data_IF_286141051690
#
_entry.id   IF_286141051690
#
_cell.length_a   1.000
_cell.length_b   1.000
_cell.length_c   1.000
_cell.angle_alpha   90.00
_cell.angle_beta   90.00
_cell.angle_gamma   90.00
#
_symmetry.space_group_name_H-M   'P 1'
#
loop_
_entity.id
_entity.type
_entity.pdbx_description
1 polymer ?
#
# COMPACT_ATOMS: atom_id res chain seq x y z
N UNK A 1 -22.59 -6.34 24.33
CA UNK A 1 -22.08 -7.65 23.77
C UNK A 1 -23.92 -8.58 23.54
N UNK A 2 -23.97 -8.95 21.84
CA UNK A 2 -24.97 -9.21 21.20
C UNK A 2 -24.80 -10.95 20.99
N UNK A 3 -25.44 -11.87 21.69
CA UNK A 3 -25.40 -13.25 21.01
C UNK A 3 -26.53 -13.62 19.98
N UNK A 4 -25.74 -14.04 18.47
CA UNK A 4 -26.87 -14.53 17.82
C UNK A 4 -26.29 -16.01 17.40
N UNK A 5 -26.39 -16.97 16.39
CA UNK A 5 -26.29 -17.90 15.61
C UNK A 5 -26.15 -17.22 13.92
N UNK A 6 -24.76 -17.82 13.68
CA UNK A 6 -24.98 -17.81 11.89
C UNK A 6 -24.42 -18.95 11.58
N UNK A 7 -25.09 -19.99 10.72
CA UNK A 7 -25.30 -21.11 10.22
C UNK A 7 -24.58 -22.54 11.37
N UNK A 8 -25.65 -22.38 12.41
CA UNK A 8 -25.46 -23.41 13.68
C UNK A 8 -24.36 -22.71 14.80
N UNK A 9 -22.99 -21.92 14.38
CA UNK A 9 -22.24 -21.26 14.89
C UNK A 9 -22.95 -19.87 15.66
N UNK A 10 -22.52 -20.22 17.39
CA UNK A 10 -22.94 -19.44 18.48
C UNK A 10 -21.90 -18.36 18.42
N UNK A 11 -22.26 -16.98 18.34
CA UNK A 11 -21.55 -16.12 18.13
C UNK A 11 -22.18 -15.18 19.37
N UNK A 12 -20.85 -13.97 19.75
CA UNK A 12 -20.88 -13.15 20.93
C UNK A 12 -20.20 -12.29 20.26
N UNK A 13 -21.22 -11.10 19.93
CA UNK A 13 -20.60 -10.12 18.62
C UNK A 13 -20.58 -8.50 19.75
N UNK A 14 -20.53 -7.14 19.17
CA UNK A 14 -20.02 -6.15 19.91
C UNK A 14 -22.18 -5.48 19.44
N UNK A 15 -22.07 -4.69 19.97
CA UNK A 15 -23.47 -3.69 20.06
C UNK A 15 -23.23 -3.45 18.55
N UNK A 16 -23.90 -2.63 17.76
CA UNK A 16 -24.52 -1.80 16.54
C UNK A 16 -23.90 -3.03 15.52
N UNK A 17 -23.19 -4.21 15.32
CA UNK A 17 -22.66 -4.64 14.28
C UNK A 17 -23.72 -5.43 13.29
N UNK A 18 -23.65 -4.92 11.89
CA UNK A 18 -24.41 -5.59 11.13
C UNK A 18 -24.40 -7.34 11.16
N UNK A 19 -24.98 -8.35 10.66
CA UNK A 19 -24.85 -9.61 10.06
C UNK A 19 -23.51 -9.63 9.53
N UNK A 20 -23.18 -8.20 8.70
CA UNK A 20 -22.44 -8.94 7.92
C UNK A 20 -20.64 -8.63 8.80
N UNK A 21 -20.96 -7.81 9.44
CA UNK A 21 -19.53 -7.91 9.97
C UNK A 21 -19.84 -8.72 11.44
N UNK A 22 -20.69 -9.25 12.09
CA UNK A 22 -20.31 -10.36 12.86
C UNK A 22 -20.34 -11.84 12.09
N UNK A 23 -20.58 -11.88 10.85
CA UNK A 23 -20.15 -12.78 9.81
C UNK A 23 -18.83 -13.03 9.36
N UNK A 24 -17.94 -12.15 9.11
CA UNK A 24 -16.74 -11.73 9.12
C UNK A 24 -16.01 -11.86 10.23
N UNK A 25 -16.59 -11.39 11.59
CA UNK A 25 -15.45 -11.97 13.21
C UNK A 25 -15.39 -13.29 13.11
N UNK A 26 -16.44 -14.36 12.46
CA UNK A 26 -16.15 -15.66 12.78
C UNK A 26 -16.15 -16.58 11.45
N UNK A 27 -15.21 -15.31 10.44
CA UNK A 27 -14.73 -16.23 9.16
C UNK A 27 -15.89 -16.73 8.33
N UNK A 28 -16.95 -16.65 8.58
CA UNK A 28 -17.93 -16.49 7.57
C UNK A 28 -18.32 -15.73 6.39
N UNK A 29 -17.93 -16.49 5.05
CA UNK A 29 -18.55 -15.79 4.09
C UNK A 29 -19.42 -15.24 3.58
N UNK A 30 -20.36 -13.87 3.24
CA UNK A 30 -21.30 -13.90 2.87
C UNK A 30 -20.69 -12.87 1.52
N UNK A 31 -21.12 -12.87 0.10
CA UNK A 31 -20.73 -12.45 -0.81
C UNK A 31 -21.49 -11.27 -1.18
N UNK A 32 -20.12 -9.99 -1.02
CA UNK A 32 -20.44 -8.44 -1.39
C UNK A 32 -19.63 -7.80 -2.19
N UNK A 33 -20.44 -7.36 -3.23
CA UNK A 33 -19.31 -6.26 -4.28
C UNK A 33 -19.21 -4.95 -3.59
N UNK A 34 -19.85 -4.11 -3.02
CA UNK A 34 -20.49 -2.91 -2.76
C UNK A 34 -19.46 -2.77 -1.58
N UNK A 35 -19.75 -3.84 -0.66
CA UNK A 35 -19.08 -3.24 0.78
C UNK A 35 -17.72 -3.58 0.78
N UNK A 36 -16.54 -2.76 1.41
CA UNK A 36 -15.07 -3.11 2.05
C UNK A 36 -15.25 -3.03 3.02
N UNK A 37 -14.42 -3.88 3.92
CA UNK A 37 -14.07 -3.88 5.21
C UNK A 37 -13.49 -2.34 5.70
N UNK A 38 -12.61 -1.57 4.79
CA UNK A 38 -12.13 -0.30 5.36
C UNK A 38 -12.63 0.72 4.69
N UNK A 39 -14.39 0.64 4.27
CA UNK A 39 -14.87 1.21 3.53
C UNK A 39 -16.30 1.74 4.70
N UNK A 40 -16.76 2.80 4.58
CA UNK A 40 -17.98 3.07 5.41
C UNK A 40 -19.32 2.32 4.55
N UNK A 41 -20.84 2.63 4.92
CA UNK A 41 -21.72 1.52 3.96
C UNK A 41 -21.65 1.93 2.85
N UNK A 42 -22.64 1.44 2.11
CA UNK A 42 -22.81 1.86 0.39
C UNK A 42 -23.57 3.16 0.02
N UNK A 43 -24.78 3.39 1.31
CA UNK A 43 -25.59 4.40 1.39
C UNK A 43 -24.56 5.75 2.15
N UNK A 44 -23.65 5.52 2.51
CA UNK A 44 -22.82 6.53 2.74
C UNK A 44 -22.35 7.96 1.81
N UNK A 45 -22.21 6.84 0.72
CA UNK A 45 -21.77 7.86 -0.77
C UNK A 45 -22.95 9.11 -0.70
N UNK A 46 -22.26 9.92 -1.35
CA UNK A 46 -23.00 11.34 -0.43
C UNK A 46 -22.75 11.64 -2.58
N UNK A 47 -24.10 11.72 -2.96
CA UNK A 47 -24.71 11.83 -4.13
C UNK A 47 -23.78 13.26 -4.89
N UNK A 48 -23.52 14.14 -6.08
CA UNK A 48 -22.72 15.07 -6.77
C UNK A 48 -23.54 15.77 -7.00
N UNK A 49 -23.79 16.94 -7.55
CA UNK A 49 -24.46 17.44 -8.41
C UNK A 49 -24.98 16.96 -9.76
N UNK A 50 -23.68 16.76 -10.13
CA UNK A 50 -22.73 16.48 -11.31
C UNK A 50 -21.79 15.95 -11.41
N UNK A 51 -21.16 14.93 -12.45
CA UNK A 51 -19.85 14.26 -12.68
C UNK A 51 -19.85 13.98 -14.69
N UNK A 52 -18.53 14.24 -14.33
CA UNK A 52 -17.74 13.99 -15.40
C UNK A 52 -17.08 12.24 -16.04
N UNK A 53 -17.96 11.62 -17.63
CA UNK A 53 -16.80 11.09 -17.78
C UNK A 53 -16.59 11.34 -19.13
N UNK A 54 -15.23 11.44 -19.08
CA UNK A 54 -14.35 12.62 -20.21
C UNK A 54 -15.57 13.30 -20.20
N UNK A 55 -15.50 14.23 -21.67
CA UNK A 55 -16.31 15.47 -21.94
C UNK A 55 -17.46 14.96 -22.19
N UNK A 56 -18.35 14.06 -21.50
CA UNK A 56 -19.80 13.72 -20.91
C UNK A 56 -20.52 14.34 -19.62
N UNK A 57 -21.12 15.15 -19.29
CA UNK A 57 -21.51 15.54 -18.05
C UNK A 57 -22.93 15.40 -17.79
N UNK A 58 -23.20 14.69 -16.15
CA UNK A 58 -24.25 14.02 -16.42
C UNK A 58 -24.88 14.74 -15.08
N UNK A 59 -26.06 14.55 -14.82
CA UNK A 59 -26.52 15.81 -13.87
C UNK A 59 -27.80 15.08 -12.72
N UNK A 60 -27.17 14.88 -11.36
CA UNK A 60 -28.08 14.14 -10.75
C UNK A 60 -29.51 14.59 -11.14
N UNK A 61 -30.65 13.39 -10.89
CA UNK A 61 -32.13 13.67 -11.06
C UNK A 61 -32.41 14.74 -9.90
N UNK A 62 -33.64 15.34 -9.63
CA UNK A 62 -33.99 16.69 -8.92
C UNK A 62 -34.11 15.91 -7.32
N UNK A 63 -34.91 14.69 -6.87
CA UNK A 63 -35.08 13.93 -5.72
C UNK A 63 -34.43 12.90 -5.90
N UNK A 64 -33.55 12.30 -6.35
CA UNK A 64 -32.74 11.12 -6.21
C UNK A 64 -31.71 11.17 -5.13
N UNK A 65 -31.77 10.14 -4.73
CA UNK A 65 -30.88 10.26 -3.42
C UNK A 65 -30.05 8.71 -3.66
N UNK A 66 -28.55 8.61 -2.64
CA UNK A 66 -28.46 6.99 -2.72
C UNK A 66 -29.32 5.82 -2.52
N UNK A 67 -30.81 6.62 -1.31
CA UNK A 67 -31.08 5.61 -0.90
C UNK A 67 -32.48 4.29 -2.15
N UNK A 68 -32.15 5.51 -3.11
CA UNK A 68 -33.09 4.82 -4.16
C UNK A 68 -32.19 3.61 -4.93
N UNK A 69 -30.98 3.45 -4.99
CA UNK A 69 -29.90 2.61 -5.19
C UNK A 69 -29.93 1.54 -4.23
N UNK A 70 -30.25 0.23 -5.02
CA UNK A 70 -30.25 -1.18 -4.01
C UNK A 70 -28.64 -1.63 -3.32
N UNK A 71 -27.83 -1.31 -4.36
CA UNK A 71 -26.13 -1.75 -3.86
C UNK A 71 -26.49 -3.15 -4.80
N UNK A 72 -25.23 -4.00 -4.50
CA UNK A 72 -25.28 -4.93 -4.97
C UNK A 72 -26.11 -6.18 -4.80
N UNK A 73 -26.69 -6.06 -4.03
CA UNK A 73 -27.73 -7.19 -3.56
C UNK A 73 -27.33 -8.30 -3.71
N UNK A 74 -25.96 -8.70 -3.23
CA UNK A 74 -25.36 -10.28 -2.87
C UNK A 74 -25.36 -10.51 -1.13
N UNK A 75 -25.38 -9.76 -0.73
CA UNK A 75 -25.21 -9.99 0.82
C UNK A 75 -26.33 -10.61 1.87
N UNK A 76 -27.32 -10.59 0.96
CA UNK A 76 -28.89 -11.72 0.82
C UNK A 76 -28.65 -12.88 2.01
N UNK A 77 -28.94 -12.63 3.14
CA UNK A 77 -29.61 -13.97 4.05
C UNK A 77 -31.05 -14.48 4.70
N UNK A 78 -31.04 -15.27 5.15
CA UNK A 78 -32.24 -15.55 5.51
C UNK A 78 -32.07 -15.84 7.17
N UNK A 79 -32.97 -14.90 7.96
CA UNK A 79 -33.24 -14.41 10.03
C UNK A 79 -34.53 -15.21 9.87
N UNK A 80 -34.44 -16.26 10.80
CA UNK A 80 -35.60 -17.35 11.26
C UNK A 80 -36.63 -15.97 11.48
N UNK A 81 -38.12 -16.20 11.40
CA UNK A 81 -38.94 -15.30 11.32
C UNK A 81 -39.45 -14.47 10.51
N UNK A 82 -38.57 -14.49 9.55
CA UNK A 82 -38.03 -13.24 8.43
C UNK A 82 -39.31 -13.82 7.33
N UNK A 83 -39.82 -13.57 6.55
CA UNK A 83 -40.19 -14.18 5.26
C UNK A 83 -39.30 -14.09 4.04
N UNK A 84 -39.18 -12.28 4.03
CA UNK A 84 -37.96 -12.10 2.64
C UNK A 84 -36.61 -12.48 2.91
N UNK A 85 -36.00 -12.52 2.26
CA UNK A 85 -34.75 -12.54 2.21
C UNK A 85 -34.22 -11.12 2.87
N UNK A 86 -33.17 -10.54 3.60
CA UNK A 86 -32.76 -9.62 3.89
C UNK A 86 -31.13 -9.12 3.60
N UNK A 87 -30.69 -8.13 3.74
CA UNK A 87 -29.49 -7.66 3.12
C UNK A 87 -28.58 -7.88 4.65
N UNK A 88 -27.82 -8.40 5.17
CA UNK A 88 -27.26 -8.45 5.86
C UNK A 88 -25.62 -7.56 6.28
N UNK A 89 -25.60 -6.39 5.06
CA UNK A 89 -24.94 -5.42 5.15
C UNK A 89 -25.28 -4.03 5.95
N UNK A 90 -26.61 -3.89 5.90
CA UNK A 90 -27.50 -2.92 6.60
C UNK A 90 -28.38 -3.66 8.01
N UNK A 91 -28.33 -5.10 7.77
CA UNK A 91 -28.90 -5.27 9.01
C UNK A 91 -28.49 -5.51 10.87
N UNK A 92 -28.78 -4.85 11.33
CA UNK A 92 -28.27 -5.09 12.70
C UNK A 92 -28.13 -6.26 13.33
N UNK A 93 -27.51 -6.97 14.23
CA UNK A 93 -27.83 -8.07 14.50
C UNK A 93 -28.24 -7.56 15.78
N UNK A 94 -29.61 -8.18 16.04
CA UNK A 94 -30.45 -8.63 17.44
C UNK A 94 -30.13 -9.53 18.26
N UNK A 95 -30.26 -9.77 19.79
CA UNK A 95 -29.93 -10.92 20.21
C UNK A 95 -30.94 -12.09 20.06
N UNK A 96 -30.72 -13.28 20.01
CA UNK A 96 -31.42 -14.27 19.58
C UNK A 96 -31.57 -14.72 18.02
N UNK A 97 -31.22 -14.01 17.04
CA UNK A 97 -31.18 -13.91 15.51
C UNK A 97 -30.74 -15.19 14.96
N UNK A 98 -31.26 -16.24 14.27
CA UNK A 98 -30.91 -17.33 14.00
C UNK A 98 -30.51 -16.89 12.36
N UNK A 99 -29.52 -17.00 11.93
CA UNK A 99 -29.30 -16.54 10.08
C UNK A 99 -28.54 -17.65 9.28
N UNK A 100 -29.16 -17.66 8.33
CA UNK A 100 -29.01 -18.81 7.26
C UNK A 100 -28.23 -17.84 6.14
N UNK A 101 -27.17 -18.41 5.85
CA UNK A 101 -26.47 -17.34 4.69
C UNK A 101 -26.37 -18.41 3.63
N UNK A 102 -26.46 -19.65 2.96
CA UNK A 102 -26.37 -19.87 2.23
C UNK A 102 -27.59 -21.67 2.22
N UNK A 103 -28.70 -21.17 1.22
CA UNK A 103 -29.68 -22.27 0.81
C UNK A 103 -29.74 -21.84 -0.31
N UNK A 104 -30.72 -23.28 -0.92
CA UNK A 104 -30.46 -22.92 -2.72
C UNK A 104 -31.55 -21.81 -3.02
N UNK A 105 -32.21 -21.17 -2.38
CA UNK A 105 -33.12 -20.19 -2.53
C UNK A 105 -32.35 -18.82 -2.54
N UNK A 106 -31.21 -18.60 -1.85
CA UNK A 106 -30.02 -17.78 -1.22
C UNK A 106 -29.36 -17.59 -2.42
N UNK A 107 -28.96 -18.99 -2.89
CA UNK A 107 -28.18 -18.96 -4.46
C UNK A 107 -28.83 -18.44 -5.62
N UNK A 108 -29.58 -18.94 -6.11
CA UNK A 108 -31.20 -18.66 -6.70
C UNK A 108 -30.99 -17.04 -6.93
N UNK A 109 -31.10 -16.73 -5.40
CA UNK A 109 -31.20 -15.08 -5.42
C UNK A 109 -30.33 -14.01 -6.15
N UNK A 110 -28.91 -14.77 -5.18
CA UNK A 110 -27.72 -13.78 -5.44
C UNK A 110 -27.20 -13.69 -7.35
N UNK A 111 -27.49 -15.64 -7.13
CA UNK A 111 -27.23 -15.06 -9.46
C UNK A 111 -28.76 -14.11 -10.27
N UNK A 112 -29.64 -13.94 -9.86
CA UNK A 112 -30.84 -13.09 -9.91
C UNK A 112 -30.22 -11.52 -10.19
N UNK A 113 -29.70 -11.65 -8.91
CA UNK A 113 -28.95 -10.22 -8.25
C UNK A 113 -27.51 -9.91 -9.16
N UNK A 114 -27.12 -10.73 -9.75
CA UNK A 114 -25.95 -10.45 -10.51
C UNK A 114 -26.45 -10.14 -12.20
N UNK A 115 -26.90 -10.31 -12.20
CA UNK A 115 -27.73 -10.47 -13.86
C UNK A 115 -27.39 -9.08 -14.46
N UNK A 116 -28.03 -8.00 -13.50
CA UNK A 116 -27.88 -6.67 -14.20
C UNK A 116 -26.76 -5.95 -14.40
N UNK A 117 -25.62 -6.34 -13.26
CA UNK A 117 -23.82 -6.32 -12.95
C UNK A 117 -23.55 -6.69 -14.01
N UNK A 118 -23.52 -8.12 -14.38
CA UNK A 118 -23.15 -8.67 -15.65
C UNK A 118 -23.52 -8.33 -16.87
N UNK A 119 -24.57 -7.58 -17.15
CA UNK A 119 -25.19 -7.08 -18.33
C UNK A 119 -24.46 -6.00 -19.06
N UNK A 120 -23.55 -5.68 -17.79
CA UNK A 120 -23.22 -3.89 -17.83
C UNK A 120 -21.44 -4.22 -17.84
N UNK A 121 -21.01 -5.56 -17.91
CA UNK A 121 -19.91 -5.92 -17.42
C UNK A 121 -19.43 -6.81 -17.94
N UNK A 122 -17.98 -6.57 -19.11
CA UNK A 122 -17.46 -7.62 -19.52
C UNK A 122 -16.89 -9.23 -18.83
N UNK A 123 -17.73 -10.49 -19.57
CA UNK A 123 -18.26 -11.39 -18.68
C UNK A 123 -17.78 -12.79 -19.28
N UNK A 124 -17.82 -12.54 -20.59
CA UNK A 124 -17.92 -13.77 -21.80
C UNK A 124 -16.54 -14.26 -21.59
N UNK A 125 -15.61 -13.98 -20.73
CA UNK A 125 -14.29 -15.15 -20.46
C UNK A 125 -14.47 -15.85 -19.27
N UNK A 126 -15.32 -15.36 -18.78
CA UNK A 126 -15.74 -16.31 -17.43
C UNK A 126 -16.44 -17.52 -17.15
N UNK A 127 -17.10 -17.59 -18.29
CA UNK A 127 -18.37 -18.79 -19.10
C UNK A 127 -17.40 -19.74 -19.66
N UNK A 128 -16.01 -19.31 -19.98
CA UNK A 128 -15.37 -20.00 -21.09
C UNK A 128 -14.57 -21.04 -20.07
N UNK A 129 -14.85 -22.27 -20.66
CA UNK A 129 -13.95 -23.76 -20.24
C UNK A 129 -12.43 -24.01 -20.47
N UNK A 130 -11.89 -22.84 -21.23
CA UNK A 130 -10.59 -22.54 -21.98
C UNK A 130 -9.35 -21.39 -21.08
N UNK A 131 -10.38 -20.90 -20.24
CA UNK A 131 -10.03 -18.88 -19.21
C UNK A 131 -8.86 -19.38 -18.89
N UNK A 132 -8.53 -20.52 -18.19
CA UNK A 132 -7.26 -20.51 -17.32
C UNK A 132 -5.89 -20.48 -18.09
N UNK A 133 -4.96 -19.35 -17.82
CA UNK A 133 -3.76 -19.33 -18.33
C UNK A 133 -4.09 -18.77 -19.98
N UNK A 134 -5.61 -18.01 -19.76
CA UNK A 134 -5.45 -17.10 -20.65
C UNK A 134 -4.96 -15.79 -21.23
N UNK A 135 -4.80 -14.88 -22.31
CA UNK A 135 -4.34 -14.02 -22.16
C UNK A 135 -5.37 -13.04 -23.04
N UNK A 136 -6.69 -12.66 -22.14
CA UNK A 136 -7.93 -11.98 -23.26
C UNK A 136 -7.76 -10.67 -23.94
N UNK A 137 -6.42 -9.59 -23.81
CA UNK A 137 -6.31 -8.99 -24.70
C UNK A 137 -4.92 -9.41 -26.26
N UNK A 138 -5.31 -10.17 -26.23
CA UNK A 138 -4.26 -10.82 -27.71
C UNK A 138 -5.05 -10.67 -28.72
N UNK A 139 -4.94 -10.63 -29.73
CA UNK A 139 -5.58 -10.09 -31.20
C UNK A 139 -6.31 -11.64 -31.27
N UNK A 140 -5.93 -12.95 -31.16
CA UNK A 140 -6.52 -14.72 -31.37
C UNK A 140 -7.23 -14.95 -29.91
N UNK A 141 -9.00 -15.24 -30.42
CA UNK A 141 -9.87 -15.70 -29.28
C UNK A 141 -10.38 -16.56 -29.72
N UNK A 142 -10.38 -18.05 -29.50
CA UNK A 142 -10.77 -19.51 -30.05
C UNK A 142 -12.71 -19.24 -30.08
N UNK A 143 -12.86 -18.84 -29.14
CA UNK A 143 -14.58 -18.63 -28.89
C UNK A 143 -15.37 -17.16 -29.55
N UNK A 144 -14.29 -16.75 -30.45
CA UNK A 144 -14.51 -15.06 -31.03
C UNK A 144 -14.94 -14.26 -30.51
N UNK A 145 -14.91 -13.86 -29.34
CA UNK A 145 -15.50 -12.96 -28.42
C UNK A 145 -14.61 -10.96 -29.05
N UNK A 146 -15.22 -10.62 -29.33
CA UNK A 146 -14.77 -9.49 -29.39
C UNK A 146 -14.21 -8.54 -28.48
N UNK A 147 -12.95 -7.88 -28.55
CA UNK A 147 -11.75 -7.66 -27.70
C UNK A 147 -12.40 -6.62 -26.54
N UNK A 148 -13.34 -5.76 -26.98
CA UNK A 148 -14.10 -4.71 -26.09
C UNK A 148 -15.23 -5.67 -24.84
N UNK A 149 -15.45 -6.97 -25.47
CA UNK A 149 -16.29 -8.03 -24.63
C UNK A 149 -15.86 -8.88 -23.91
N UNK A 150 -14.59 -8.55 -23.78
CA UNK A 150 -13.58 -9.58 -22.88
C UNK A 150 -13.26 -9.12 -21.58
N UNK A 151 -12.49 -9.85 -20.91
CA UNK A 151 -12.33 -9.63 -19.38
C UNK A 151 -10.99 -9.06 -19.95
N UNK A 152 -10.73 -7.67 -18.79
CA UNK A 152 -9.44 -7.15 -18.93
C UNK A 152 -8.37 -7.83 -18.67
N UNK A 153 -7.33 -7.14 -18.35
CA UNK A 153 -5.83 -7.89 -17.92
C UNK A 153 -6.01 -8.77 -16.47
N UNK A 154 -7.00 -8.05 -15.75
CA UNK A 154 -6.80 -8.87 -14.13
C UNK A 154 -7.59 -9.80 -14.40
N UNK A 155 -7.65 -10.90 -15.14
CA UNK A 155 -8.51 -12.43 -15.44
C UNK A 155 -7.69 -12.94 -15.13
N UNK A 156 -8.10 -13.47 -13.96
CA UNK A 156 -7.78 -14.76 -13.07
C UNK A 156 -7.36 -14.00 -11.79
N UNK A 157 -7.50 -12.65 -11.96
CA UNK A 157 -7.06 -12.09 -10.42
C UNK A 157 -7.48 -10.86 -10.13
N UNK A 158 -9.08 -10.95 -10.49
CA UNK A 158 -10.01 -10.04 -10.04
C UNK A 158 -10.85 -10.48 -9.20
N UNK A 159 -10.98 -9.29 -7.70
CA UNK A 159 -12.15 -9.36 -7.22
C UNK A 159 -13.73 -9.68 -7.42
N UNK A 160 -13.98 -8.85 -8.44
CA UNK A 160 -16.04 -9.12 -9.10
C UNK A 160 -15.58 -10.35 -9.70
N UNK A 161 -14.57 -11.20 -10.45
CA UNK A 161 -14.34 -12.70 -10.92
C UNK A 161 -14.52 -13.43 -9.96
N UNK A 162 -13.81 -13.66 -8.57
CA UNK A 162 -13.84 -14.30 -7.27
C UNK A 162 -15.44 -14.28 -6.79
N UNK A 163 -16.01 -13.12 -6.77
CA UNK A 163 -17.48 -12.88 -6.29
C UNK A 163 -18.52 -13.87 -7.31
N UNK A 164 -18.30 -13.36 -8.29
CA UNK A 164 -18.68 -14.36 -10.19
C UNK A 164 -18.69 -15.55 -9.50
N UNK A 165 -17.28 -15.88 -9.26
CA UNK A 165 -17.34 -17.54 -9.91
C UNK A 165 -17.62 -18.20 -8.46
N UNK A 166 -17.97 -17.60 -7.26
CA UNK A 166 -18.34 -18.46 -6.28
C UNK A 166 -20.10 -17.96 -5.99
N UNK A 167 -20.54 -17.15 -6.69
CA UNK A 167 -22.40 -16.80 -6.57
C UNK A 167 -22.69 -17.97 -7.77
N UNK A 168 -22.09 -17.91 -9.03
CA UNK A 168 -22.52 -18.84 -10.50
C UNK A 168 -22.86 -17.14 -11.27
N UNK A 169 -22.96 -17.64 -12.20
CA UNK A 169 -23.90 -17.01 -13.61
C UNK A 169 -24.77 -17.71 -13.93
N UNK A 170 -26.24 -17.29 -13.70
CA UNK A 170 -27.18 -17.44 -14.28
C UNK A 170 -27.65 -18.38 -15.44
N UNK A 171 -28.30 -18.90 -16.33
CA UNK A 171 -28.70 -19.15 -17.68
C UNK A 171 -28.92 -18.05 -18.44
N UNK A 172 -30.24 -17.25 -17.84
CA UNK A 172 -30.40 -15.90 -19.02
C UNK A 172 -30.01 -15.12 -18.52
N UNK A 173 -28.54 -15.06 -18.07
CA UNK A 173 -27.86 -13.77 -18.27
C UNK A 173 -27.39 -13.43 -19.56
N UNK A 174 -27.76 -11.93 -19.83
CA UNK A 174 -27.58 -12.00 -21.50
C UNK A 174 -26.26 -11.58 -21.11
N UNK A 175 -25.52 -12.03 -22.78
CA UNK A 175 -24.05 -11.41 -23.24
C UNK A 175 -24.07 -10.07 -22.60
N UNK A 176 -22.88 -9.65 -22.00
CA UNK A 176 -22.33 -7.91 -22.56
C UNK A 176 -21.93 -7.88 -23.51
N UNK A 177 -23.01 -5.91 -23.92
CA UNK A 177 -22.63 -5.81 -25.12
C UNK A 177 -21.94 -4.45 -24.90
N UNK A 178 -20.99 -4.12 -25.65
CA UNK A 178 -20.31 -3.01 -25.34
C UNK A 178 -20.95 -2.07 -25.21
N UNK A 179 -20.73 -0.83 -24.06
CA UNK A 179 -21.27 0.05 -23.66
C UNK A 179 -20.73 1.19 -24.79
N UNK A 180 -19.48 1.22 -25.13
CA UNK A 180 -18.80 2.30 -25.63
C UNK A 180 -18.49 3.55 -24.95
N UNK A 181 -18.45 2.59 -24.12
CA UNK A 181 -18.16 4.60 -22.62
C UNK A 181 -16.87 4.78 -22.65
N UNK A 182 -16.42 6.25 -22.31
CA UNK A 182 -15.60 6.83 -22.43
C UNK A 182 -13.75 5.70 -21.66
N UNK A 183 -12.84 6.00 -22.30
CA UNK A 183 -11.92 5.06 -21.76
C UNK A 183 -10.24 6.47 -21.59
N UNK A 184 -10.14 6.75 -20.31
CA UNK A 184 -9.43 7.83 -20.12
C UNK A 184 -7.96 6.84 -19.57
N UNK A 185 -6.77 7.33 -20.71
CA UNK A 185 -5.52 6.96 -20.74
C UNK A 185 -4.30 7.65 -20.57
N UNK A 186 -5.17 9.36 -20.33
CA UNK A 186 -4.33 10.83 -20.36
C UNK A 186 -4.15 11.40 -18.87
N UNK A 187 -5.08 10.79 -18.24
CA UNK A 187 -4.09 10.83 -16.77
C UNK A 187 -2.98 10.29 -16.19
N UNK A 188 -2.17 11.24 -15.53
CA UNK A 188 -0.72 11.25 -15.53
C UNK A 188 -0.47 9.60 -14.59
N UNK A 189 -1.34 9.49 -13.85
CA UNK A 189 -0.61 8.03 -12.82
C UNK A 189 -1.92 6.82 -13.17
N UNK A 190 -3.21 6.99 -13.67
CA UNK A 190 -4.05 6.08 -13.68
C UNK A 190 -4.88 6.09 -14.61
N UNK A 191 -5.09 4.71 -15.53
CA UNK A 191 -6.09 4.24 -16.38
C UNK A 191 -7.89 4.38 -15.80
N UNK A 192 -8.63 4.77 -16.32
CA UNK A 192 -10.14 4.94 -16.22
C UNK A 192 -10.32 4.49 -17.72
N UNK A 193 -11.36 3.16 -17.48
CA UNK A 193 -12.15 2.26 -18.44
C UNK A 193 -13.62 2.43 -17.79
N UNK A 194 -14.75 3.14 -18.35
CA UNK A 194 -15.92 3.30 -17.84
C UNK A 194 -16.38 1.87 -18.10
N UNK A 195 -16.28 1.02 -19.06
CA UNK A 195 -16.61 0.07 -19.78
C UNK A 195 -16.32 -1.31 -18.73
N UNK A 196 -15.23 -1.11 -17.77
CA UNK A 196 -14.82 -2.00 -16.19
C UNK A 196 -15.82 -1.90 -15.39
N UNK A 197 -16.85 -0.81 -15.36
CA UNK A 197 -17.15 -0.11 -13.93
C UNK A 197 -18.69 -0.97 -13.43
N UNK A 198 -18.91 -1.18 -12.69
CA UNK A 198 -20.03 -1.84 -12.05
C UNK A 198 -20.69 -1.46 -11.11
N UNK A 199 -20.35 0.24 -10.88
CA UNK A 199 -21.21 1.17 -10.25
C UNK A 199 -21.30 1.17 -8.60
N UNK A 200 -20.08 0.23 -8.39
CA UNK A 200 -20.28 0.06 -6.90
C UNK A 200 -19.82 0.59 -5.56
N UNK A 201 -19.56 2.10 -6.03
CA UNK A 201 -19.65 3.40 -5.22
C UNK A 201 -18.10 3.29 -4.16
N UNK A 202 -17.24 1.90 -4.09
CA UNK A 202 -15.84 2.02 -3.09
C UNK A 202 -15.04 3.61 -3.55
N UNK A 203 -14.77 3.53 -4.93
CA UNK A 203 -13.53 4.78 -5.29
C UNK A 203 -14.61 6.14 -4.86
N UNK A 204 -15.70 6.10 -4.78
CA UNK A 204 -16.60 7.45 -4.33
C UNK A 204 -16.18 7.12 -2.69
N UNK A 205 -16.76 6.51 -2.27
CA UNK A 205 -16.95 6.66 -0.74
C UNK A 205 -15.44 6.51 -0.04
N UNK A 206 -14.19 6.07 -0.86
CA UNK A 206 -12.67 6.01 -0.30
C UNK A 206 -12.50 7.70 -0.66
N UNK A 207 -12.64 8.05 -1.89
CA UNK A 207 -12.54 9.77 -2.13
C UNK A 207 -12.75 10.45 -0.51
N UNK A 208 -14.21 9.96 -1.11
CA UNK A 208 -15.05 11.36 0.35
C UNK A 208 -14.69 11.01 1.75
N UNK A 209 -14.93 10.11 2.35
CA UNK A 209 -14.98 9.83 3.63
C UNK A 209 -13.24 9.44 4.34
N UNK A 210 -12.97 8.25 3.23
CA UNK A 210 -11.56 8.16 3.34
C UNK A 210 -10.19 8.95 3.65
N UNK A 211 -10.61 9.50 2.14
CA UNK A 211 -9.38 10.52 1.90
C UNK A 211 -10.18 11.91 2.10
N UNK A 212 -10.94 12.60 1.84
CA UNK A 212 -11.52 13.92 2.23
C UNK A 212 -11.41 14.68 1.01
N UNK A 213 -10.97 13.73 -0.35
CA UNK A 213 -10.38 14.60 -1.03
C UNK A 213 -11.59 14.99 -2.26
N UNK A 214 -12.85 14.12 -2.34
CA UNK A 214 -13.87 14.67 -2.70
C UNK A 214 -14.03 14.98 -4.70
N UNK A 215 -12.66 14.22 -5.20
CA UNK A 215 -12.55 14.55 -6.38
C UNK A 215 -13.12 13.01 -7.26
N UNK A 216 -13.84 12.11 -6.81
CA UNK A 216 -14.96 11.73 -7.20
C UNK A 216 -16.02 11.45 -6.78
N UNK A 217 -16.90 11.58 -7.61
CA UNK A 217 -18.73 11.44 -7.03
C UNK A 217 -19.28 10.75 -7.72
N UNK A 218 -21.07 10.68 -7.38
CA UNK A 218 -21.62 9.54 -8.09
C UNK A 218 -23.00 10.69 -8.28
N UNK A 219 -23.38 10.27 -9.51
CA UNK A 219 -25.21 10.71 -9.51
C UNK A 219 -25.91 9.92 -10.07
N UNK A 220 -27.01 10.26 -9.96
CA UNK A 220 -28.07 9.24 -10.36
C UNK A 220 -29.32 9.72 -11.30
N UNK A 221 -29.08 8.89 -12.53
CA UNK A 221 -29.42 9.33 -13.83
C UNK A 221 -29.64 8.02 -14.43
N UNK A 222 -31.08 8.42 -15.28
CA UNK A 222 -32.10 7.04 -15.51
C UNK A 222 -32.05 6.16 -14.58
N UNK A 223 -32.66 6.19 -13.49
CA UNK A 223 -32.39 5.27 -12.22
C UNK A 223 -30.78 4.32 -11.93
N UNK A 224 -30.02 5.16 -12.47
CA UNK A 224 -28.70 4.31 -12.43
C UNK A 224 -27.49 5.12 -12.09
N UNK A 225 -26.64 4.62 -11.24
CA UNK A 225 -25.81 4.99 -10.20
C UNK A 225 -24.52 5.59 -11.47
N UNK A 226 -23.90 6.31 -11.87
CA UNK A 226 -22.58 6.78 -12.76
C UNK A 226 -21.64 7.22 -11.61
N UNK A 227 -21.26 6.58 -11.82
CA UNK A 227 -19.54 7.21 -11.09
C UNK A 227 -18.43 8.33 -11.95
N UNK A 228 -18.09 9.37 -11.96
CA UNK A 228 -17.55 10.11 -12.56
C UNK A 228 -16.17 10.89 -11.61
N UNK A 229 -15.84 11.55 -12.33
CA UNK A 229 -14.98 13.02 -11.85
C UNK A 229 -15.83 13.89 -11.32
N UNK A 230 -15.77 14.79 -10.48
CA UNK A 230 -16.85 16.32 -10.10
C UNK A 230 -15.85 17.11 -10.63
N UNK A 231 -16.30 18.64 -10.53
CA UNK A 231 -15.70 19.71 -11.12
C UNK A 231 -15.25 19.63 -12.36
N UNK A 232 -14.78 18.48 -13.12
CA UNK A 232 -14.53 18.65 -14.48
C UNK A 232 -14.11 17.19 -14.98
N UNK A 233 -13.64 16.70 -16.15
CA UNK A 233 -13.50 15.80 -17.34
C UNK A 233 -12.29 15.29 -16.67
N UNK A 234 -11.06 16.18 -16.41
CA UNK A 234 -9.63 15.21 -15.77
C UNK A 234 -9.37 15.23 -14.61
N UNK A 235 -8.77 14.37 -14.14
CA UNK A 235 -8.19 14.12 -12.49
C UNK A 235 -8.23 15.56 -11.48
N UNK A 236 -7.00 16.29 -12.46
CA UNK A 236 -6.41 16.94 -11.98
C UNK A 236 -7.80 18.43 -11.68
N UNK A 237 -8.14 18.39 -12.56
CA UNK A 237 -9.36 19.59 -12.61
C UNK A 237 -10.48 19.31 -11.88
N UNK A 238 -10.82 17.77 -10.98
CA UNK A 238 -11.60 17.48 -9.41
C UNK A 238 -10.56 17.50 -8.45
N UNK A 239 -9.71 18.08 -8.69
CA UNK A 239 -8.81 18.19 -7.75
C UNK A 239 -8.00 17.40 -6.97
N UNK A 240 -8.16 15.79 -7.34
CA UNK A 240 -7.30 14.50 -7.25
C UNK A 240 -5.97 14.96 -6.51
N UNK A 241 -6.07 14.30 -5.57
CA UNK A 241 -4.89 14.08 -4.94
C UNK A 241 -3.87 13.19 -5.61
N UNK A 242 -4.24 12.23 -6.31
CA UNK A 242 -3.68 11.04 -7.05
C UNK A 242 -2.97 9.86 -5.90
N UNK A 243 -3.72 9.67 -4.36
CA UNK A 243 -3.59 9.10 -3.35
C UNK A 243 -3.35 7.33 -3.89
N UNK A 244 -3.80 6.91 -4.81
CA UNK A 244 -4.27 5.86 -5.70
C UNK A 244 -5.66 5.04 -4.53
N UNK A 245 -5.96 5.19 -3.70
CA UNK A 245 -6.63 4.46 -3.22
C UNK A 245 -7.95 3.66 -3.96
N UNK A 246 -8.33 4.97 -4.95
CA UNK A 246 -9.49 4.73 -5.57
C UNK A 246 -9.62 3.12 -6.77
N UNK A 247 -7.82 3.35 -7.03
CA UNK A 247 -7.89 1.74 -7.37
C UNK A 247 -7.62 0.72 -7.05
N UNK A 248 -7.06 1.03 -5.58
CA UNK A 248 -7.00 0.13 -4.52
C UNK A 248 -8.65 -0.48 -4.51
N UNK A 249 -9.66 -0.21 -4.01
CA UNK A 249 -10.40 -0.37 -3.49
C UNK A 249 -11.61 -0.84 -4.95
N UNK A 250 -10.84 -0.46 -6.30
CA UNK A 250 -12.13 -0.79 -7.43
C UNK A 250 -11.96 -2.59 -7.34
N UNK A 251 -13.36 -3.09 -7.66
CA UNK A 251 -13.30 -4.57 -7.67
C UNK A 251 -12.96 -5.76 -8.59
N UNK A 252 -13.33 -4.31 -10.09
CA UNK A 252 -13.05 -4.65 -11.39
C UNK A 252 -11.45 -4.25 -11.76
N UNK A 253 -11.44 -3.86 -13.02
CA UNK A 253 -10.61 -2.87 -13.46
C UNK A 253 -10.93 -1.47 -14.27
N UNK A 254 -11.81 -1.29 -13.90
CA UNK A 254 -12.49 0.31 -13.96
C UNK A 254 -11.31 1.69 -14.02
N UNK A 255 -10.71 1.52 -13.17
CA UNK A 255 -9.97 2.49 -12.36
C UNK A 255 -8.56 1.31 -11.95
N UNK A 256 -7.38 2.07 -12.62
CA UNK A 256 -5.87 0.92 -12.99
C UNK A 256 -4.77 2.03 -12.80
N UNK A 257 -3.59 1.60 -11.90
CA UNK A 257 -2.57 1.85 -11.58
C UNK A 257 -1.56 2.02 -13.26
N UNK A 258 -0.90 2.76 -13.95
CA UNK A 258 -0.63 3.40 -14.99
C UNK A 258 0.56 2.23 -15.23
N UNK A 259 1.12 1.26 -16.25
CA UNK A 259 1.87 0.57 -15.76
C UNK A 259 1.72 -0.79 -15.16
N UNK A 260 0.90 -0.84 -14.68
CA UNK A 260 0.66 -2.11 -13.82
C UNK A 260 -0.91 -1.84 -13.54
N UNK A 261 -2.17 -3.06 -13.84
CA UNK A 261 -3.20 -3.10 -13.73
C UNK A 261 -3.09 -3.01 -11.82
N UNK A 262 -2.37 -3.85 -11.20
CA UNK A 262 -2.70 -3.61 -9.56
C UNK A 262 -0.60 -3.94 -9.52
N UNK A 263 -0.68 -2.95 -8.31
CA UNK A 263 0.51 -3.22 -7.64
C UNK A 263 0.79 -4.29 -6.70
N UNK A 264 1.78 -5.31 -6.88
CA UNK A 264 1.86 -6.46 -6.15
C UNK A 264 3.04 -6.19 -5.38
N UNK A 265 4.46 -5.87 -5.55
CA UNK A 265 5.56 -5.72 -5.05
C UNK A 265 5.86 -4.09 -4.25
N UNK A 266 6.67 -4.42 -3.21
CA UNK A 266 7.12 -3.52 -2.28
C UNK A 266 7.30 -1.93 -3.45
N UNK A 267 8.11 -1.90 -4.39
CA UNK A 267 8.74 -1.46 -5.58
C UNK A 267 7.20 -0.53 -6.16
N UNK A 268 6.35 -1.43 -6.07
CA UNK A 268 4.94 -0.61 -6.57
C UNK A 268 4.19 0.03 -5.84
N UNK A 269 4.08 -0.42 -4.42
CA UNK A 269 3.43 0.36 -3.92
C UNK A 269 4.18 1.84 -3.02
N UNK A 270 5.17 1.73 -2.75
CA UNK A 270 6.38 2.10 -2.10
C UNK A 270 7.94 2.42 -3.04
N UNK A 271 7.69 3.24 -4.04
CA UNK A 271 9.40 3.04 -4.58
C UNK A 271 9.84 3.86 -3.75
N UNK A 272 10.06 4.83 -3.12
CA UNK A 272 10.97 5.49 -2.52
C UNK A 272 11.55 4.58 -1.52
N UNK A 273 10.37 3.59 -0.76
CA UNK A 273 11.22 2.72 0.24
C UNK A 273 11.99 1.42 -0.22
N UNK A 274 11.71 1.05 -1.22
CA UNK A 274 12.31 0.06 -2.26
C UNK A 274 13.63 0.51 -2.57
N UNK A 275 13.31 1.31 -3.06
CA UNK A 275 15.00 2.44 -3.42
C UNK A 275 15.82 2.28 -2.42
N UNK A 276 15.61 2.66 -1.19
CA UNK A 276 16.54 3.11 -0.16
C UNK A 276 17.02 1.77 0.22
N UNK A 277 18.50 1.75 0.42
CA UNK A 277 19.49 0.60 0.28
C UNK A 277 19.00 0.25 2.22
N UNK A 278 18.88 1.07 2.78
CA UNK A 278 18.28 0.80 4.24
C UNK A 278 17.13 0.43 4.59
N UNK A 279 15.99 0.50 3.40
CA UNK A 279 14.51 0.12 3.61
C UNK A 279 14.09 1.25 4.37
N UNK A 280 14.21 2.37 4.83
CA UNK A 280 13.60 3.10 5.85
C UNK A 280 12.92 3.55 5.31
N UNK A 281 11.65 4.19 6.08
CA UNK A 281 10.29 4.19 6.01
C UNK A 281 9.86 5.88 5.38
N UNK A 282 10.43 6.12 4.82
CA UNK A 282 10.41 7.39 3.85
C UNK A 282 8.72 7.75 3.78
N UNK A 283 7.99 7.56 3.31
CA UNK A 283 6.20 8.08 3.90
C UNK A 283 6.68 8.53 5.15
N UNK A 284 6.83 7.39 6.54
CA UNK A 284 6.00 7.94 7.69
C UNK A 284 6.84 9.08 8.07
N UNK A 285 8.13 9.02 7.58
CA UNK A 285 8.91 10.41 8.28
C UNK A 285 8.40 11.31 7.62
N UNK A 286 7.97 11.50 6.11
CA UNK A 286 7.96 12.75 6.00
C UNK A 286 6.44 12.77 6.30
N UNK A 287 5.81 12.06 6.68
CA UNK A 287 4.49 12.32 7.15
C UNK A 287 4.51 12.64 8.65
N UNK A 288 5.95 12.39 9.34
CA UNK A 288 6.03 13.29 10.47
C UNK A 288 6.58 14.46 10.49
N UNK A 289 7.13 14.92 9.53
CA UNK A 289 7.75 15.96 9.35
C UNK A 289 6.53 17.19 9.08
N UNK A 290 6.17 16.63 8.01
CA UNK A 290 4.91 17.54 7.77
C UNK A 290 3.99 17.46 8.94
N UNK A 291 3.89 17.05 9.86
CA UNK A 291 2.84 17.36 11.55
C UNK A 291 3.70 17.88 12.04
N UNK A 292 4.95 18.68 12.06
CA UNK A 292 5.95 19.04 13.08
C UNK A 292 6.26 18.15 14.42
N UNK A 293 6.60 16.92 14.05
CA UNK A 293 6.51 15.42 14.73
C UNK A 293 8.69 15.35 15.00
N UNK A 294 9.09 16.39 14.33
CA UNK A 294 10.60 15.81 14.07
C UNK A 294 11.17 14.70 15.05
N UNK A 295 11.09 14.94 15.95
CA UNK A 295 11.73 13.83 17.07
C UNK A 295 11.09 12.36 16.95
N UNK A 296 10.03 11.90 16.43
CA UNK A 296 9.77 10.87 15.63
C UNK A 296 9.92 10.66 14.58
N UNK A 297 10.18 11.33 13.95
CA UNK A 297 10.61 11.71 12.21
C UNK A 297 12.38 10.76 12.70
N UNK A 298 12.94 11.94 13.46
CA UNK A 298 14.50 11.15 13.65
C UNK A 298 14.15 9.71 14.12
N UNK A 299 13.65 9.40 15.11
CA UNK A 299 13.55 7.98 15.52
C UNK A 299 13.60 7.16 14.43
N UNK A 300 11.90 7.21 13.52
CA UNK A 300 12.35 6.82 12.11
C UNK A 300 13.03 6.31 11.00
N UNK A 301 13.94 7.41 11.36
CA UNK A 301 15.18 7.58 10.56
C UNK A 301 16.47 6.56 11.04
N UNK A 302 16.74 6.71 12.10
CA UNK A 302 17.68 6.08 13.06
C UNK A 302 17.28 4.59 13.37
N UNK A 303 16.37 4.05 13.37
CA UNK A 303 15.58 2.82 13.18
C UNK A 303 16.01 1.54 12.03
N UNK A 304 16.82 2.52 10.93
CA UNK A 304 17.27 1.39 9.93
C UNK A 304 19.01 1.90 9.91
N UNK A 305 19.01 3.34 9.79
CA UNK A 305 20.58 4.09 9.86
C UNK A 305 21.67 3.92 10.98
N UNK A 306 22.67 3.70 10.95
CA UNK A 306 23.87 3.60 11.82
C UNK A 306 24.35 5.19 11.42
N UNK A 307 24.47 5.78 9.93
CA UNK A 307 24.93 6.85 10.14
C UNK A 307 23.76 8.24 9.54
N UNK A 308 22.96 8.45 11.04
CA UNK A 308 21.18 9.10 9.76
C UNK A 308 21.82 10.50 9.52
N UNK A 309 22.48 11.03 10.63
CA UNK A 309 23.15 12.58 10.03
C UNK A 309 24.32 12.57 9.19
N UNK A 310 25.05 11.90 8.72
CA UNK A 310 25.97 11.84 7.88
C UNK A 310 25.29 11.55 6.65
N UNK A 311 24.10 10.95 6.29
CA UNK A 311 23.34 10.28 5.45
C UNK A 311 22.29 11.82 4.98
N UNK A 312 21.93 12.43 5.86
CA UNK A 312 21.13 14.26 5.70
C UNK A 312 22.33 14.58 4.74
N UNK A 313 23.59 14.60 5.36
CA UNK A 313 24.38 15.45 3.72
C UNK A 313 25.22 14.80 2.97
N UNK A 314 25.05 13.43 2.64
CA UNK A 314 25.83 12.88 1.60
C UNK A 314 25.20 11.79 0.61
N UNK A 315 23.76 11.27 1.34
CA UNK A 315 22.99 10.84 0.52
C UNK A 315 22.79 11.26 -0.89
N UNK A 316 23.12 9.87 -1.80
CA UNK A 316 22.50 10.03 -3.17
C UNK A 316 21.44 9.76 -3.72
N UNK A 317 20.49 9.59 -2.90
CA UNK A 317 18.83 9.78 -2.83
C UNK A 317 18.56 9.23 -3.75
N UNK A 318 18.61 7.48 -4.14
CA UNK A 318 17.91 7.27 -5.25
C UNK A 318 16.65 6.59 -4.88
N UNK A 319 15.77 6.96 -3.79
CA UNK A 319 14.33 7.29 -3.47
C UNK A 319 13.83 8.72 -4.32
N UNK A 320 14.43 10.00 -4.61
CA UNK A 320 13.63 10.26 -5.44
C UNK A 320 13.68 10.52 -6.95
N UNK A 321 15.16 9.36 -7.69
CA UNK A 321 14.76 9.29 -8.74
C UNK A 321 13.62 8.00 -8.64
N UNK A 322 12.95 7.46 -8.55
CA UNK A 322 11.86 6.54 -8.26
C UNK A 322 10.27 6.84 -7.97
N UNK A 323 10.91 8.45 -7.60
CA UNK A 323 9.74 8.97 -6.87
C UNK A 323 8.64 9.45 -8.14
N UNK A 324 7.21 8.79 -7.69
CA UNK A 324 6.17 8.94 -9.26
C UNK A 324 5.54 10.36 -9.31
N UNK A 325 6.14 11.57 -8.15
CA UNK A 325 5.89 12.99 -8.64
C UNK A 325 6.74 13.13 -10.17
N UNK A 326 7.49 12.50 -10.48
CA UNK A 326 8.58 12.63 -11.51
C UNK A 326 7.27 12.34 -12.80
N UNK A 327 6.42 11.14 -12.65
CA UNK A 327 5.42 11.13 -13.76
C UNK A 327 4.52 12.58 -13.94
N UNK A 328 4.51 13.31 -12.94
CA UNK A 328 3.50 14.42 -13.28
C UNK A 328 3.78 15.54 -13.86
N UNK A 329 5.18 16.08 -14.10
CA UNK A 329 5.60 16.74 -14.12
C UNK A 329 5.27 16.89 -15.60
N UNK A 330 5.18 16.18 -16.51
CA UNK A 330 4.51 16.35 -18.23
C UNK A 330 3.13 17.08 -18.44
N UNK A 331 2.44 16.53 -17.02
CA UNK A 331 0.93 16.91 -17.30
C UNK A 331 0.29 18.02 -16.35
N UNK A 332 1.42 18.50 -15.61
CA UNK A 332 0.95 19.98 -14.66
C UNK A 332 1.61 20.92 -14.99
N UNK A 333 0.55 21.73 -15.18
CA UNK A 333 1.13 23.61 -15.79
C UNK A 333 1.93 24.27 -14.28
N UNK A 334 2.37 23.18 -13.19
CA UNK A 334 3.47 23.72 -12.26
C UNK A 334 4.61 22.45 -12.50
N UNK A 335 5.72 23.16 -12.79
CA UNK A 335 7.13 21.96 -12.31
C UNK A 335 6.53 21.27 -11.09
N UNK A 336 6.20 20.27 -10.99
CA UNK A 336 6.25 19.70 -9.96
C UNK A 336 7.66 18.39 -9.90
N UNK A 337 8.20 18.79 -8.78
CA UNK A 337 9.33 18.57 -8.49
C UNK A 337 9.38 16.76 -7.82
N UNK A 338 10.53 16.31 -8.00
CA UNK A 338 10.70 14.80 -7.00
C UNK A 338 10.45 15.58 -5.47
N UNK A 339 10.02 14.75 -4.17
CA UNK A 339 10.40 15.43 -2.86
C UNK A 339 11.52 15.05 -2.86
N UNK A 340 12.23 16.41 -1.98
CA UNK A 340 13.60 16.52 -1.51
C UNK A 340 13.86 15.48 -0.04
N UNK A 341 14.24 14.64 0.02
CA UNK A 341 13.62 13.32 0.90
C UNK A 341 15.33 13.47 1.39
N UNK A 342 15.95 13.90 0.86
CA UNK A 342 17.48 14.34 1.95
C UNK A 342 17.43 15.12 2.44
N UNK A 343 17.38 16.21 1.97
CA UNK A 343 17.18 17.83 2.47
C UNK A 343 16.07 17.63 3.59
N UNK A 344 14.74 16.51 3.77
CA UNK A 344 13.98 16.48 4.42
C UNK A 344 14.61 15.48 5.83
N UNK A 345 15.26 14.94 5.33
CA UNK A 345 16.12 13.94 6.41
C UNK A 345 17.18 14.68 7.12
N UNK A 346 18.20 15.48 6.11
CA UNK A 346 19.11 16.77 6.99
C UNK A 346 18.22 17.30 8.31
N UNK A 347 17.28 17.92 7.98
CA UNK A 347 16.24 18.84 8.71
C UNK A 347 15.80 18.15 9.53
N UNK A 348 15.09 16.63 10.12
CA UNK A 348 14.89 16.28 10.95
C UNK A 348 15.90 15.78 11.60
N UNK A 349 17.15 15.14 11.31
CA UNK A 349 18.61 15.13 12.23
C UNK A 349 19.20 16.55 12.42
N UNK A 350 19.17 17.30 12.22
CA UNK A 350 19.54 18.50 12.58
C UNK A 350 18.54 19.17 13.44
N UNK A 351 17.47 19.09 13.49
CA UNK A 351 16.62 19.71 14.46
C UNK A 351 16.20 18.79 15.60
N UNK A 352 16.41 17.42 15.95
CA UNK A 352 15.96 16.64 16.70
C UNK A 352 17.07 16.19 17.31
N UNK A 353 17.11 15.73 18.59
CA UNK A 353 17.97 14.67 19.51
C UNK A 353 17.48 13.41 19.13
N UNK A 354 18.67 12.38 18.95
CA UNK A 354 18.43 11.20 18.68
C UNK A 354 17.69 10.57 19.74
N UNK A 355 17.22 9.40 19.65
CA UNK A 355 16.07 8.80 20.73
C UNK A 355 17.36 8.14 21.64
N UNK A 356 17.25 7.64 22.85
CA UNK A 356 17.73 7.28 23.64
C UNK A 356 18.66 5.61 22.81
N UNK A 357 19.76 4.95 22.77
CA UNK A 357 20.22 3.70 22.55
C UNK A 357 19.20 3.09 23.45
N UNK A 358 18.88 1.67 22.43
CA UNK A 358 18.00 0.83 23.18
C UNK A 358 18.99 -0.41 23.49
N UNK A 359 19.60 -0.63 24.87
CA UNK A 359 20.20 -1.73 25.23
C UNK A 359 19.84 -3.06 25.27
N UNK A 360 20.84 -3.83 24.74
CA UNK A 360 20.32 -5.45 24.53
C UNK A 360 19.85 -5.99 26.03
N UNK A 361 19.05 -6.36 26.27
CA UNK A 361 17.55 -6.95 27.48
C UNK A 361 18.96 -8.26 28.30
N UNK A 362 19.32 -9.01 27.31
CA UNK A 362 20.56 -10.01 27.37
C UNK A 362 21.83 -9.75 26.79
N UNK A 363 23.10 -9.93 27.02
CA UNK A 363 24.59 -10.17 27.01
C UNK A 363 24.59 -11.56 26.38
N UNK A 364 24.95 -12.00 25.24
CA UNK A 364 25.29 -13.45 24.60
C UNK A 364 26.36 -13.84 25.24
N UNK A 365 27.36 -13.00 25.52
CA UNK A 365 28.59 -13.51 26.53
C UNK A 365 30.11 -13.67 24.71
N UNK A 366 28.85 -13.13 24.07
CA UNK A 366 30.00 -13.77 22.96
C UNK A 366 31.06 -12.55 22.39
N UNK A 367 32.46 -12.87 22.00
CA UNK A 367 33.43 -11.40 21.65
C UNK A 367 33.70 -11.73 20.09
N UNK A 368 33.12 -10.60 19.27
CA UNK A 368 33.46 -9.95 18.20
C UNK A 368 34.24 -9.35 17.77
N UNK A 369 35.44 -9.44 17.02
CA UNK A 369 36.45 -8.28 16.39
C UNK A 369 35.77 -7.83 14.99
N UNK A 370 36.22 -6.68 15.11
CA UNK A 370 35.87 -6.21 13.78
C UNK A 370 36.87 -5.12 12.97
N UNK A 371 37.25 -5.74 11.46
CA UNK A 371 38.44 -5.21 10.98
C UNK A 371 38.46 -3.80 10.19
N UNK A 372 38.85 -2.56 10.73
CA UNK A 372 38.08 -1.15 9.91
C UNK A 372 36.87 -0.62 10.58
N UNK A 373 36.92 0.65 10.87
CA UNK A 373 35.85 1.12 11.20
C UNK A 373 35.63 2.08 9.95
N UNK A 374 35.03 1.58 9.09
CA UNK A 374 34.67 2.29 7.80
C UNK A 374 32.94 2.32 8.31
N UNK A 375 32.10 2.66 7.12
CA UNK A 375 30.60 2.14 7.28
C UNK A 375 30.23 1.03 7.82
N UNK A 376 30.50 0.16 6.81
CA UNK A 376 30.33 -1.44 7.19
C UNK A 376 30.72 -1.84 8.28
N UNK A 377 32.05 -1.71 8.78
CA UNK A 377 32.48 -2.39 10.16
C UNK A 377 31.69 -1.47 11.19
N UNK A 378 31.93 -0.25 11.74
CA UNK A 378 31.27 0.28 12.33
C UNK A 378 29.95 -0.14 12.27
N UNK A 379 28.68 -0.09 11.50
CA UNK A 379 27.44 -0.66 11.23
C UNK A 379 27.01 -1.80 11.88
N UNK A 380 28.20 -3.10 11.11
CA UNK A 380 28.17 -4.31 12.21
C UNK A 380 28.45 -4.40 13.38
N UNK A 381 29.59 -3.43 13.63
CA UNK A 381 29.57 -3.30 15.18
C UNK A 381 28.67 -3.07 16.43
N UNK A 382 27.93 -1.44 15.61
CA UNK A 382 26.73 -1.23 15.96
C UNK A 382 25.51 -2.13 16.47
N UNK A 383 25.20 -3.13 15.08
CA UNK A 383 24.01 -3.59 15.28
C UNK A 383 24.37 -5.04 16.19
N UNK A 384 25.80 -5.73 16.23
CA UNK A 384 26.39 -6.52 16.88
C UNK A 384 25.54 -6.61 18.40
N UNK A 385 26.46 -5.38 18.79
CA UNK A 385 26.35 -4.68 20.59
C UNK A 385 24.82 -4.43 21.10
N UNK A 386 24.05 -4.39 19.80
CA UNK A 386 22.72 -4.35 20.10
C UNK A 386 22.44 -5.41 20.10
N UNK A 387 22.50 -6.75 19.67
CA UNK A 387 22.40 -8.16 19.97
C UNK A 387 22.82 -8.40 21.02
N UNK A 388 23.73 -7.76 21.97
CA UNK A 388 24.28 -8.55 23.23
C UNK A 388 25.55 -8.93 22.82
N UNK A 389 26.41 -8.77 21.85
CA UNK A 389 27.45 -9.15 21.67
C UNK A 389 28.54 -8.15 22.38
N UNK A 390 29.50 -8.40 23.04
CA UNK A 390 31.02 -7.46 23.02
C UNK A 390 31.78 -7.53 21.80
N UNK A 391 31.79 -6.33 21.28
CA UNK A 391 32.68 -5.85 19.93
C UNK A 391 33.69 -4.86 20.19
N UNK A 392 34.46 -5.15 19.47
CA UNK A 392 35.83 -4.55 19.18
C UNK A 392 36.34 -4.11 18.01
N UNK A 393 36.50 -2.76 17.84
CA UNK A 393 36.64 -2.47 16.08
C UNK A 393 38.27 -2.24 16.05
N UNK A 394 39.29 -2.64 15.49
CA UNK A 394 40.74 -2.68 14.99
C UNK A 394 40.51 -1.45 14.05
N UNK A 395 40.99 0.14 13.96
CA UNK A 395 41.23 0.84 12.82
C UNK A 395 42.56 0.97 13.12
N UNK A 396 42.71 0.99 11.62
CA UNK A 396 44.58 1.58 11.23
C UNK A 396 44.62 3.09 11.41
N UNK A 397 43.82 3.40 11.10
CA UNK A 397 43.98 4.70 11.13
C UNK A 397 44.19 6.04 12.72
N UNK A 398 44.20 6.95 12.57
CA UNK A 398 44.27 7.42 13.99
C UNK A 398 42.81 8.01 14.69
N UNK A 399 41.56 7.76 14.02
CA UNK A 399 40.43 8.18 14.54
C UNK A 399 39.23 7.14 14.15
N UNK A 400 38.14 7.20 14.14
CA UNK A 400 37.22 5.53 13.68
C UNK A 400 36.35 6.59 12.67
N UNK A 401 36.01 5.86 11.03
CA UNK A 401 34.99 6.71 10.65
C UNK A 401 35.36 6.29 9.18
N UNK A 402 36.79 5.41 8.77
CA UNK A 402 37.40 5.22 7.52
C UNK A 402 37.11 6.25 6.62
N UNK A 403 36.42 5.93 5.27
CA UNK A 403 36.39 6.69 4.05
C UNK A 403 35.33 7.99 4.20
N UNK A 404 34.76 7.90 5.06
CA UNK A 404 33.49 9.08 5.33
C UNK A 404 34.64 10.09 6.41
N UNK A 405 35.48 9.80 7.08
CA UNK A 405 36.64 10.93 7.56
C UNK A 405 37.71 10.99 6.68
N UNK A 406 38.17 10.23 5.85
CA UNK A 406 39.06 10.36 5.18
C UNK A 406 39.53 10.57 3.59
N UNK A 407 38.14 10.59 3.39
CA UNK A 407 37.80 10.55 1.87
C UNK A 407 37.07 11.75 1.55
N UNK A 408 36.44 11.81 2.40
CA UNK A 408 35.21 13.19 2.06
C UNK A 408 35.56 14.31 2.73
N UNK A 409 36.04 15.94 1.31
CA UNK A 409 35.98 16.72 2.06
C UNK A 409 35.08 17.09 2.91
N UNK A 410 35.43 18.52 4.11
CA UNK A 410 34.64 19.05 5.28
C UNK A 410 33.49 20.07 4.58
N UNK A 411 33.41 20.70 3.72
CA UNK A 411 32.25 21.42 3.06
C UNK A 411 31.32 20.57 2.79
N UNK A 412 31.38 19.15 2.33
CA UNK A 412 30.42 17.99 2.13
C UNK A 412 30.35 16.88 3.25
N UNK A 413 31.11 17.26 3.76
CA UNK A 413 30.96 16.14 4.97
C UNK A 413 31.79 17.09 6.34
N UNK A 414 30.65 17.83 7.29
CA UNK A 414 31.01 18.60 8.22
C UNK A 414 31.67 17.51 9.52
N UNK A 415 32.77 17.66 9.90
CA UNK A 415 33.75 16.19 10.96
C UNK A 415 32.27 16.46 12.00
N UNK A 416 31.60 17.55 12.32
CA UNK A 416 30.61 18.04 13.84
C UNK A 416 29.76 16.50 13.86
N UNK A 417 29.26 16.59 12.24
CA UNK A 417 28.04 15.70 12.04
C UNK A 417 28.85 14.36 11.67
N UNK A 418 30.02 13.76 11.67
CA UNK A 418 30.35 12.74 11.35
C UNK A 418 30.43 12.07 12.48
N UNK A 419 31.07 13.32 13.76
CA UNK A 419 31.47 13.11 15.20
C UNK A 419 29.96 12.79 16.07
N UNK A 420 29.29 13.09 15.81
CA UNK A 420 27.89 13.03 16.15
C UNK A 420 27.50 11.58 15.98
N UNK A 421 27.52 10.96 14.94
CA UNK A 421 26.56 9.80 14.57
C UNK A 421 27.79 9.21 15.00
N UNK A 422 29.10 8.66 14.73
CA UNK A 422 30.38 8.04 15.65
C UNK A 422 30.11 7.79 17.09
N UNK A 423 29.94 9.24 17.66
CA UNK A 423 29.90 9.40 19.19
C UNK A 423 28.62 7.97 19.47
N UNK A 424 27.70 8.50 19.03
CA UNK A 424 26.29 7.61 19.72
C UNK A 424 26.77 6.18 18.91
N UNK A 425 27.45 5.73 18.30
CA UNK A 425 27.96 4.50 17.63
C UNK A 425 28.96 3.71 19.09
N UNK A 426 29.53 4.50 19.56
CA UNK A 426 30.37 4.10 20.89
C UNK A 426 29.58 4.16 22.07
N UNK A 427 28.48 5.21 22.24
CA UNK A 427 27.93 5.44 23.25
C UNK A 427 26.67 4.00 23.78
N UNK A 428 26.97 2.56 22.53
CA UNK A 428 26.38 1.61 22.38
C UNK A 428 26.95 0.95 23.09
N UNK A 429 28.30 0.77 23.14
CA UNK A 429 29.44 -0.11 23.95
C UNK A 429 29.58 -0.78 22.80
N UNK A 430 29.73 0.05 21.50
CA UNK A 430 31.24 -0.59 20.67
C UNK A 430 32.96 -0.08 20.98
N UNK A 431 33.30 -0.77 21.11
CA UNK A 431 34.99 -0.25 22.12
C UNK A 431 36.01 -0.52 20.22
N UNK A 432 36.66 0.77 20.06
CA UNK A 432 37.52 1.07 19.27
C UNK A 432 39.09 0.93 19.53
N UNK A 433 39.73 0.51 18.92
CA UNK A 433 41.35 0.78 19.09
C UNK A 433 41.88 0.79 17.91
N UNK A 434 42.46 2.29 17.81
CA UNK A 434 42.77 2.54 16.23
C UNK A 434 44.74 2.53 16.69
N UNK A 435 45.15 2.94 15.39
CA UNK A 435 46.16 2.54 14.99
C UNK A 435 46.90 1.42 15.19
N UNK A 436 45.97 0.58 14.93
CA UNK A 436 46.22 -0.74 14.55
C UNK A 436 46.14 -1.45 13.51
N UNK A 437 47.25 -1.64 12.53
CA UNK A 437 47.08 -2.33 11.36
C UNK A 437 46.75 -4.19 11.48
N UNK A 438 45.82 -4.77 11.28
CA UNK A 438 45.78 -6.40 10.95
C UNK A 438 46.38 -6.96 10.04
N UNK A 439 47.09 -7.54 10.04
CA UNK A 439 48.17 -7.97 9.46
C UNK A 439 49.57 -7.61 9.50
N UNK A 440 49.63 -6.73 10.56
CA UNK A 440 51.17 -5.74 10.72
C UNK A 440 51.83 -5.72 12.41
N UNK A 441 50.52 -5.23 12.75
CA UNK A 441 50.64 -4.97 14.66
C UNK A 441 49.69 -6.30 15.41
N UNK A 442 48.63 -6.78 14.94
CA UNK A 442 48.23 -7.65 15.54
C UNK A 442 47.53 -8.87 14.30
N UNK A 443 47.81 -10.44 14.15
CA UNK A 443 47.14 -11.31 13.61
C UNK A 443 45.53 -12.30 13.14
N UNK A 444 45.24 -12.47 12.42
CA UNK A 444 43.28 -12.66 12.69
C UNK A 444 43.56 -13.49 14.01
N UNK A 445 45.28 -14.64 14.05
CA UNK A 445 45.19 -15.74 14.92
C UNK A 445 45.05 -14.86 16.03
N UNK A 446 45.91 -14.45 16.02
CA UNK A 446 46.41 -13.61 17.64
C UNK A 446 44.43 -13.13 18.11
N UNK A 447 44.29 -12.35 17.22
CA UNK A 447 42.56 -11.78 17.76
C UNK A 447 42.18 -13.25 18.30
N UNK A 448 41.84 -14.32 17.42
CA UNK A 448 40.85 -15.30 17.90
C UNK A 448 41.69 -16.16 18.94
N UNK A 449 42.49 -16.13 19.20
CA UNK A 449 43.53 -16.49 20.73
C UNK A 449 43.25 -15.90 21.91
N UNK A 450 43.13 -14.56 21.57
CA UNK A 450 42.74 -13.71 22.73
C UNK A 450 41.14 -13.75 22.72
N UNK A 451 40.87 -14.52 22.51
CA UNK A 451 39.04 -14.80 22.73
C UNK A 451 37.84 -14.38 22.19
N UNK A 452 38.16 -13.96 20.66
CA UNK A 452 36.90 -13.69 19.79
C UNK A 452 36.74 -14.46 19.27
N UNK A 453 35.23 -14.83 19.60
CA UNK A 453 34.56 -16.10 19.08
C UNK A 453 34.56 -15.64 17.35
N UNK A 454 34.48 -14.57 16.46
CA UNK A 454 34.42 -14.32 15.23
C UNK A 454 35.20 -12.94 14.74
N UNK A 455 35.55 -12.95 13.61
CA UNK A 455 36.09 -12.20 12.94
C UNK A 455 35.52 -11.55 11.65
N UNK A 456 35.22 -10.19 11.74
CA UNK A 456 34.63 -9.57 10.65
C UNK A 456 35.39 -8.46 9.81
N UNK A 457 35.93 -8.58 8.72
CA UNK A 457 36.66 -7.87 7.86
C UNK A 457 35.90 -7.26 6.94
N UNK A 458 36.28 -5.99 7.57
CA UNK A 458 36.18 -4.47 6.09
C UNK A 458 36.95 -3.89 6.37
N UNK A 459 37.94 -4.37 5.07
CA UNK A 459 39.12 -3.35 4.85
C UNK A 459 38.93 -2.02 4.16
N UNK A 460 37.74 -2.02 3.19
CA UNK A 460 37.55 -0.82 2.54
C UNK A 460 38.33 -0.66 1.20
N UNK A 461 38.11 0.17 0.72
CA UNK A 461 38.66 0.31 -0.88
C UNK A 461 39.70 1.52 -0.57
N UNK A 462 40.33 2.07 0.26
CA UNK A 462 41.17 3.07 0.29
C UNK A 462 42.52 3.31 -0.60
N UNK A 463 42.57 2.30 -1.52
CA UNK A 463 43.44 2.19 -2.84
C UNK A 463 42.37 2.47 -3.80
N UNK A 464 42.52 3.59 -4.54
CA UNK A 464 42.31 3.57 -5.91
C UNK A 464 42.37 2.23 -7.33
N UNK A 465 41.61 1.84 -7.79
CA UNK A 465 41.80 0.61 -8.65
C UNK A 465 42.69 1.49 -9.98
N UNK A 466 43.50 2.66 -9.90
CA UNK A 466 44.12 3.34 -11.00
C UNK A 466 45.73 3.10 -11.06
#
# INVERSE_FOLDING_TARGET
MIHCIINNIELEVQDEYTILEAARSADIYIPTICSHPDLPPFHSLEISETVYLDNNKYTNEADASIESISGCGLCIVKVNGEEELIPSCKTKVKSGMIITTDTEDIRKRRQKNLIPILASHPHSCLTCSQREGCIPLTDVCPGNVPVDERCCELLGNCEFEKVVDYVGIAPETPRYQYANLPKINSDPLFNRDFNLCIACGRCVRVCQHVKGVYALGGVINEGKLIIGTVNGPALNEAECKFCGSCVEVCPTGALQDKGKARLKELSDLIPCRAACPGEVNIPLYLRLVSKGKVREAAEVIASRLTFPSVLGKICFHPCEVECRRNEFSEFLTKNIEPVNIRMIKDFAMSNSTLPPLEKPEKKTGKKIAVVGSGPAGLTTAYFLTLKGHSVTVYEKEEKPGGMLRYGIPGYRLPIEILEKDISRILESGVEVETNISIGKDKTIESIKANGADAVFISAGLSQSKL
#
